data_IF_277495815112
#
_entry.id   IF_277495815112
#
_cell.length_a   1.000
_cell.length_b   1.000
_cell.length_c   1.000
_cell.angle_alpha   90.00
_cell.angle_beta   90.00
_cell.angle_gamma   90.00
#
_symmetry.space_group_name_H-M   'P 1'
#
loop_
_entity.id
_entity.type
_entity.pdbx_description
1 polymer ?
#
# COMPACT_ATOMS: atom_id res chain seq x y z
N UNK A 1 -13.63 -7.81 -12.40
CA UNK A 1 -12.71 -8.17 -11.42
C UNK A 1 -11.09 -8.43 -11.35
N UNK A 2 -10.35 -8.11 -10.26
CA UNK A 2 -9.06 -7.59 -10.08
C UNK A 2 -8.51 -9.45 -10.23
N UNK A 3 -7.66 -9.89 -11.32
CA UNK A 3 -7.46 -11.11 -11.53
C UNK A 3 -6.44 -11.50 -9.93
N UNK A 4 -5.21 -10.47 -9.64
CA UNK A 4 -4.64 -10.47 -8.27
C UNK A 4 -5.55 -10.99 -7.00
N UNK A 5 -6.71 -10.27 -6.65
CA UNK A 5 -7.43 -10.74 -5.69
C UNK A 5 -6.98 -12.32 -5.06
N UNK A 6 -7.59 -12.95 -5.56
CA UNK A 6 -7.14 -14.00 -5.29
C UNK A 6 -6.38 -15.36 -4.71
N UNK A 7 -5.22 -14.08 -5.47
CA UNK A 7 -3.67 -14.46 -5.13
C UNK A 7 -3.43 -14.27 -3.91
N UNK A 8 -3.56 -12.63 -4.07
CA UNK A 8 -3.76 -11.72 -2.42
C UNK A 8 -4.33 -12.19 -1.01
N UNK A 9 -5.48 -12.94 -1.71
CA UNK A 9 -6.34 -13.99 -0.24
C UNK A 9 -5.80 -15.03 -0.13
N UNK A 10 -4.75 -15.79 -0.49
CA UNK A 10 -4.27 -16.89 -0.54
C UNK A 10 -2.98 -16.52 0.56
N UNK A 11 -2.93 -17.64 1.38
CA UNK A 11 -1.67 -17.27 2.84
C UNK A 11 -2.37 -16.81 3.33
N UNK A 12 -1.20 -16.35 4.15
CA UNK A 12 -1.07 -15.10 5.65
C UNK A 12 0.08 -14.13 5.24
N UNK A 13 -0.16 -13.60 4.46
CA UNK A 13 1.28 -12.34 4.17
C UNK A 13 1.48 -11.55 5.14
N UNK A 14 0.99 -11.39 6.70
CA UNK A 14 0.89 -10.92 7.77
C UNK A 14 2.16 -11.23 8.70
N UNK A 15 2.86 -12.44 8.12
CA UNK A 15 4.12 -12.76 8.79
C UNK A 15 5.14 -12.22 7.66
N UNK A 16 4.61 -12.30 6.55
CA UNK A 16 5.89 -11.58 5.75
C UNK A 16 6.13 -9.65 5.91
N UNK A 17 4.77 -9.26 6.37
CA UNK A 17 4.50 -7.58 7.21
C UNK A 17 5.08 -7.31 7.79
N UNK A 18 5.44 -8.46 8.98
CA UNK A 18 5.61 -8.30 10.63
C UNK A 18 7.60 -8.21 10.52
N UNK A 19 8.13 -8.71 9.31
CA UNK A 19 9.28 -8.70 9.11
C UNK A 19 9.63 -7.39 8.35
N UNK A 20 8.85 -6.45 7.87
CA UNK A 20 8.76 -5.29 7.28
C UNK A 20 8.81 -4.00 7.89
N UNK A 21 7.90 -4.29 9.14
CA UNK A 21 7.58 -3.07 10.25
C UNK A 21 8.50 -2.06 10.35
N UNK A 22 9.95 -2.51 10.89
CA UNK A 22 10.79 -1.81 11.42
C UNK A 22 11.06 -0.78 9.52
N UNK A 23 11.67 -1.45 8.91
CA UNK A 23 11.84 -0.44 7.86
C UNK A 23 10.48 0.54 7.40
N UNK A 24 9.15 -0.51 7.41
CA UNK A 24 7.63 0.75 7.39
C UNK A 24 7.90 2.11 8.18
N UNK A 25 8.25 1.81 9.24
CA UNK A 25 7.89 2.92 10.45
C UNK A 25 9.46 3.93 9.68
N UNK A 26 10.31 3.13 9.84
CA UNK A 26 11.76 4.07 9.47
C UNK A 26 11.60 5.04 7.92
N UNK A 27 10.47 4.22 7.39
CA UNK A 27 10.07 5.06 5.63
C UNK A 27 9.66 6.46 6.40
N UNK A 28 8.27 5.81 6.94
CA UNK A 28 7.47 6.91 7.38
C UNK A 28 7.87 8.09 7.92
N UNK A 29 8.80 8.09 8.66
CA UNK A 29 9.21 9.21 9.47
C UNK A 29 10.10 9.73 8.47
N UNK A 30 10.68 9.33 7.03
CA UNK A 30 11.33 10.32 6.24
C UNK A 30 10.55 10.96 5.06
N UNK A 31 9.31 10.24 5.02
CA UNK A 31 8.51 11.33 4.47
C UNK A 31 7.79 12.26 4.77
N UNK A 32 8.14 12.72 6.51
CA UNK A 32 7.73 14.17 6.61
C UNK A 32 6.12 14.65 6.84
N UNK A 33 5.25 13.10 7.01
CA UNK A 33 3.91 12.94 6.84
C UNK A 33 4.15 14.09 8.65
N UNK A 34 2.93 14.82 8.82
CA UNK A 34 2.13 15.64 10.22
C UNK A 34 0.86 15.88 10.26
N UNK A 35 0.77 16.18 11.52
CA UNK A 35 -0.26 15.83 12.31
C UNK A 35 -1.50 16.64 11.45
N UNK A 36 -2.52 16.18 11.33
CA UNK A 36 -3.16 16.32 10.61
C UNK A 36 -3.61 16.10 9.00
N UNK A 37 -2.54 15.87 8.18
CA UNK A 37 -2.01 15.66 7.03
C UNK A 37 -3.56 14.37 6.75
N UNK A 38 -4.02 14.43 5.46
CA UNK A 38 -4.89 13.66 4.51
C UNK A 38 -3.95 12.43 3.95
N UNK A 39 -3.55 11.34 4.65
CA UNK A 39 -2.89 10.35 3.96
C UNK A 39 -3.93 8.98 3.64
N UNK A 40 -3.42 8.75 2.39
CA UNK A 40 -3.80 7.46 1.81
C UNK A 40 -3.01 6.64 1.40
N UNK A 41 -2.98 5.13 2.23
CA UNK A 41 -1.53 4.27 1.90
C UNK A 41 -2.52 2.60 1.09
N UNK A 42 -2.00 3.08 -0.35
CA UNK A 42 -2.59 1.95 -1.27
C UNK A 42 -1.50 0.90 -1.15
N UNK A 43 -2.50 0.39 -1.50
CA UNK A 43 -2.07 -1.40 -1.13
C UNK A 43 -1.58 -1.90 -0.14
N UNK A 44 -1.77 -1.20 1.39
CA UNK A 44 -1.85 -1.16 2.66
C UNK A 44 -1.45 -2.38 3.50
N UNK A 45 -1.80 -3.39 2.81
CA UNK A 45 -1.27 -5.06 3.96
C UNK A 45 -2.30 -5.02 4.68
N UNK A 46 -1.66 -5.98 5.99
CA UNK A 46 -1.86 -5.21 7.46
C UNK A 46 -1.61 -3.77 7.56
N UNK A 47 -1.02 -2.94 7.09
CA UNK A 47 -1.09 -1.71 7.59
C UNK A 47 0.48 -1.29 8.24
N UNK A 48 0.96 -1.64 7.49
CA UNK A 48 2.67 -1.61 7.63
C UNK A 48 3.22 -0.55 7.88
N UNK A 49 2.68 0.73 6.73
CA UNK A 49 3.06 2.14 6.42
C UNK A 49 1.98 3.16 7.33
N UNK A 50 0.47 2.81 7.21
CA UNK A 50 -0.15 3.73 7.27
C UNK A 50 -0.47 3.17 9.38
N UNK A 51 -0.52 2.38 9.97
CA UNK A 51 -0.37 2.66 11.26
C UNK A 51 0.77 3.79 12.03
N UNK A 52 2.15 3.41 11.27
CA UNK A 52 2.98 4.74 11.72
C UNK A 52 2.44 6.05 11.46
N UNK A 53 2.19 6.04 10.39
CA UNK A 53 1.55 7.36 10.02
C UNK A 53 0.80 8.05 10.62
N UNK A 54 -0.52 6.92 10.93
CA UNK A 54 -1.36 7.53 12.21
C UNK A 54 -0.82 7.81 13.68
N UNK A 55 -0.12 6.88 13.82
CA UNK A 55 0.60 7.60 15.08
C UNK A 55 1.23 8.79 15.19
N UNK A 56 1.78 9.40 13.92
CA UNK A 56 2.48 10.41 13.65
C UNK A 56 1.02 11.42 13.83
N UNK A 57 -0.43 11.46 14.08
CA UNK A 57 -1.27 11.97 13.91
C UNK A 57 -2.15 12.66 12.89
N UNK A 58 -1.57 11.60 11.23
CA UNK A 58 -2.12 11.99 10.26
C UNK A 58 -3.77 11.32 10.03
N UNK A 59 -4.57 11.96 9.20
CA UNK A 59 -5.91 11.07 9.11
C UNK A 59 -5.37 10.47 8.25
N UNK A 60 -5.64 9.02 8.53
CA UNK A 60 -5.00 7.61 7.49
C UNK A 60 -6.29 7.13 6.73
N UNK A 61 -6.19 6.59 5.47
CA UNK A 61 -7.09 5.76 4.81
C UNK A 61 -6.22 4.67 4.28
N UNK A 62 -6.56 3.13 4.80
CA UNK A 62 -5.48 2.39 3.85
C UNK A 62 -6.93 2.23 3.30
N UNK A 63 -5.83 1.23 2.11
CA UNK A 63 -6.74 0.77 0.52
C UNK A 63 -5.92 -0.68 0.40
N UNK A 64 -6.61 -1.47 0.31
CA UNK A 64 -5.93 -2.81 -0.47
C UNK A 64 -7.08 -3.76 -0.64
N UNK A 65 -6.84 -4.53 -1.80
CA UNK A 65 -7.34 -5.53 -2.63
C UNK A 65 -7.64 -7.13 -1.97
N UNK A 66 -7.03 -7.49 -0.78
CA UNK A 66 -7.00 -8.66 0.27
C UNK A 66 -7.78 -8.52 1.70
N UNK A 67 -9.61 -8.76 1.60
CA UNK A 67 -9.92 -8.50 2.93
C UNK A 67 -9.63 -9.05 3.95
N UNK A 68 -8.89 -10.38 4.21
CA UNK A 68 -7.06 -10.43 5.41
C UNK A 68 -6.97 -9.20 5.86
N UNK A 69 -6.03 -8.94 4.76
CA UNK A 69 -5.14 -8.37 5.15
C UNK A 69 -5.80 -6.59 6.07
N UNK A 70 -6.67 -6.05 4.86
CA UNK A 70 -7.99 -5.13 5.64
C UNK A 70 -7.92 -5.52 6.87
N UNK A 71 -9.00 -7.05 7.65
CA UNK A 71 -9.19 -6.69 8.60
C UNK A 71 -7.89 -7.13 9.46
N UNK A 72 -6.67 -7.68 9.27
CA UNK A 72 -5.57 -7.61 9.76
C UNK A 72 -5.42 -6.32 10.31
N UNK A 73 -5.18 -5.21 8.96
CA UNK A 73 -5.19 -4.11 9.42
C UNK A 73 -6.01 -3.04 10.74
N UNK A 74 -7.08 -3.39 10.59
CA UNK A 74 -8.22 -3.07 11.21
C UNK A 74 -7.93 -3.62 12.96
N UNK A 75 -7.96 -4.99 12.88
CA UNK A 75 -7.79 -5.24 13.88
C UNK A 75 -6.32 -4.60 14.66
N UNK A 76 -5.20 -4.44 14.40
CA UNK A 76 -3.78 -3.57 14.76
C UNK A 76 -4.25 -2.26 15.01
N UNK A 77 -5.13 -1.71 14.17
CA UNK A 77 -5.38 -0.64 14.72
C UNK A 77 -6.29 -0.50 16.04
N UNK A 78 -6.95 -0.79 15.56
CA UNK A 78 -8.01 -1.22 17.14
C UNK A 78 -7.15 -1.50 18.32
N UNK A 79 -6.25 -2.83 18.32
CA UNK A 79 -4.97 -3.13 19.83
C UNK A 79 -4.33 -1.89 19.76
N UNK A 80 -3.75 -0.83 18.75
CA UNK A 80 -2.79 -0.13 18.94
C UNK A 80 -3.86 1.52 19.79
N UNK A 81 -4.57 1.37 19.57
CA UNK A 81 -5.81 2.48 20.00
C UNK A 81 -6.36 3.66 19.14
N UNK A 82 -5.43 3.37 17.75
CA UNK A 82 -5.63 4.69 16.85
C UNK A 82 -7.14 4.80 16.03
N UNK A 83 -7.74 6.12 16.30
CA UNK A 83 -9.09 6.39 16.04
C UNK A 83 -9.01 7.33 14.94
N UNK A 84 -7.46 7.63 14.39
CA UNK A 84 -7.46 8.82 13.13
C UNK A 84 -7.06 7.52 11.59
N UNK A 85 -7.41 6.18 12.18
CA UNK A 85 -7.12 5.45 10.85
C UNK A 85 -8.35 4.60 10.21
N UNK A 86 -8.78 4.77 9.47
CA UNK A 86 -9.84 3.58 8.78
C UNK A 86 -9.15 2.69 7.55
N UNK A 87 -9.74 1.64 7.31
CA UNK A 87 -9.08 0.62 6.36
C UNK A 87 -10.42 0.19 5.47
N UNK A 88 -10.37 0.04 4.15
CA UNK A 88 -10.95 -0.25 3.47
C UNK A 88 -10.74 -1.68 2.13
N UNK A 89 -11.41 -2.12 2.06
CA UNK A 89 -10.74 -2.96 0.60
C UNK A 89 -11.34 -2.24 -0.93
N UNK A 90 -10.17 -2.16 -1.79
CA UNK A 90 -10.36 -1.74 -2.74
C UNK A 90 -9.39 -1.99 -4.00
N UNK A 91 -9.31 -1.69 -5.33
CA UNK A 91 -8.62 -1.95 -5.99
C UNK A 91 -8.12 -0.41 -6.73
N UNK A 92 -6.62 -0.58 -6.53
CA UNK A 92 -5.70 0.24 -6.97
C UNK A 92 -6.05 1.05 -8.31
N UNK A 93 -6.61 0.08 -9.07
CA UNK A 93 -6.60 0.59 -10.57
C UNK A 93 -8.37 1.65 -11.05
N UNK A 94 -8.77 1.92 -9.93
CA UNK A 94 -9.93 2.88 -9.96
C UNK A 94 -10.55 3.68 -8.45
N UNK A 95 -9.72 2.94 -7.48
CA UNK A 95 -10.22 3.35 -6.00
C UNK A 95 -11.54 3.97 -5.99
N UNK A 96 -11.89 3.16 -6.57
CA UNK A 96 -13.47 3.68 -6.30
C UNK A 96 -14.35 3.84 -5.12
N UNK A 97 -15.49 5.20 -5.14
CA UNK A 97 -15.94 5.79 -3.61
C UNK A 97 -14.92 6.13 -3.08
N UNK A 98 -13.51 6.64 -3.46
CA UNK A 98 -13.12 7.78 -2.98
C UNK A 98 -12.63 8.65 -3.86
N UNK A 99 -13.39 9.99 -3.07
CA UNK A 99 -13.35 11.22 -3.65
C UNK A 99 -11.65 12.37 -4.28
N UNK A 100 -12.37 13.16 -5.70
CA UNK A 100 -10.95 13.13 -6.10
C UNK A 100 -10.47 14.64 -5.48
N UNK A 101 -9.16 14.74 -5.24
CA UNK A 101 -8.46 15.55 -4.26
C UNK A 101 -8.73 15.65 -3.29
N UNK A 102 -9.47 14.56 -2.11
CA UNK A 102 -8.89 14.11 -1.12
C UNK A 102 -7.75 13.93 -0.15
N UNK A 103 -7.05 13.64 -0.36
CA UNK A 103 -5.36 13.21 0.49
C UNK A 103 -4.53 14.08 -0.31
N UNK A 104 -3.73 14.86 1.14
CA UNK A 104 -2.31 15.50 0.79
C UNK A 104 -1.36 14.89 0.14
N UNK A 105 -1.46 13.27 0.79
CA UNK A 105 0.06 12.62 0.84
C UNK A 105 -1.03 10.85 -0.17
N UNK A 106 -0.48 10.44 -1.07
CA UNK A 106 -0.94 8.95 -1.13
C UNK A 106 0.46 8.55 -1.89
N UNK A 107 0.61 7.47 -0.55
CA UNK A 107 1.57 6.68 -0.95
C UNK A 107 1.13 5.35 -1.24
N UNK A 108 2.68 4.55 -1.74
CA UNK A 108 2.10 3.12 -1.88
C UNK A 108 3.42 2.31 -1.94
N UNK A 109 3.69 1.15 -0.59
CA UNK A 109 5.07 1.33 -0.40
C UNK A 109 5.16 -0.41 -1.02
N UNK A 110 5.36 -1.23 -1.90
CA UNK A 110 5.09 -2.69 -2.35
C UNK A 110 4.18 -2.83 -2.53
N UNK A 111 3.28 -2.04 -2.94
CA UNK A 111 1.03 -2.53 -2.99
C UNK A 111 1.25 -2.01 -4.31
N UNK A 112 0.60 -0.73 -4.89
CA UNK A 112 0.17 -0.61 -6.31
C UNK A 112 1.51 -1.12 -7.28
N UNK A 113 2.38 -1.70 -7.34
CA UNK A 113 3.27 -2.21 -8.55
C UNK A 113 2.82 -3.86 -8.80
N UNK A 114 2.09 -4.05 -7.90
CA UNK A 114 1.62 -5.38 -8.54
C UNK A 114 -0.15 -5.66 -8.83
N UNK A 115 -0.14 -3.69 -9.39
CA UNK A 115 -1.85 -4.13 -10.33
C UNK A 115 -1.66 -4.04 -11.44
N UNK A 116 -2.81 -4.71 -12.16
CA UNK A 116 -2.68 -5.18 -13.70
C UNK A 116 -2.16 -4.29 -14.45
N UNK A 117 -2.94 -2.90 -14.05
CA UNK A 117 -2.98 -2.00 -15.21
C UNK A 117 -2.59 -0.49 -14.59
N UNK A 118 -0.90 -0.61 -14.77
CA UNK A 118 -0.13 0.22 -13.70
C UNK A 118 -0.86 1.96 -13.92
N UNK A 119 -1.28 2.19 -15.59
CA UNK A 119 -1.84 3.60 -15.75
C UNK A 119 -2.98 3.91 -15.26
N UNK A 120 -3.58 2.76 -15.32
CA UNK A 120 -5.11 3.13 -14.19
C UNK A 120 -4.88 3.60 -12.44
N UNK A 121 -3.89 2.60 -12.08
CA UNK A 121 -3.54 3.14 -11.10
C UNK A 121 -2.27 4.62 -11.30
N UNK A 122 -2.07 4.82 -11.63
CA UNK A 122 -1.63 6.35 -11.70
C UNK A 122 -2.24 7.40 -11.83
N UNK A 123 -3.20 7.25 -12.63
CA UNK A 123 -4.81 8.04 -13.25
C UNK A 123 -5.47 8.28 -11.58
N UNK A 124 -5.99 7.07 -11.03
CA UNK A 124 -6.22 6.70 -9.61
C UNK A 124 -5.66 7.72 -8.60
N UNK A 125 -4.25 7.52 -8.75
CA UNK A 125 -3.46 7.98 -7.75
C UNK A 125 -3.87 9.50 -8.00
N UNK A 126 -3.38 9.68 -8.81
CA UNK A 126 -3.50 11.44 -9.13
C UNK A 126 -4.51 12.37 -9.50
N UNK A 127 -5.95 11.34 -9.42
CA UNK A 127 -7.08 12.23 -9.43
C UNK A 127 -7.39 12.36 -7.77
N UNK A 128 -7.11 11.50 -6.97
CA UNK A 128 -7.59 11.24 -5.44
C UNK A 128 -6.92 12.43 -4.73
N UNK A 129 -5.31 13.03 -4.86
CA UNK A 129 -4.17 13.77 -4.62
C UNK A 129 -4.97 15.09 -5.05
N UNK A 130 -5.06 15.97 -3.68
CA UNK A 130 -4.88 17.53 -3.87
C UNK A 130 -4.16 18.14 -4.63
N UNK A 131 -4.64 18.95 -5.25
CA UNK A 131 -3.54 20.17 -5.93
C UNK A 131 -2.68 20.44 -4.92
N UNK A 132 -1.03 20.37 -5.06
CA UNK A 132 -0.20 20.30 -4.39
C UNK A 132 0.54 19.45 -3.43
N UNK A 133 -0.43 18.32 -3.59
CA UNK A 133 -0.27 17.25 -2.87
C UNK A 133 0.72 16.42 -3.19
N UNK A 134 0.75 15.54 -2.39
CA UNK A 134 2.63 14.58 -2.95
C UNK A 134 1.72 12.78 -3.10
N UNK A 135 2.98 12.31 -4.36
CA UNK A 135 2.67 10.86 -4.37
C UNK A 135 4.12 10.20 -4.27
N UNK A 136 4.30 9.18 -3.28
CA UNK A 136 5.04 8.22 -2.84
C UNK A 136 5.07 7.01 -3.40
N UNK A 137 5.91 6.60 -4.19
CA UNK A 137 6.27 5.14 -4.33
C UNK A 137 7.51 4.47 -3.88
N UNK A 138 7.32 2.91 -3.42
CA UNK A 138 8.28 2.09 -3.09
C UNK A 138 8.06 1.25 -3.69
N UNK A 139 8.98 1.03 -4.69
CA UNK A 139 8.96 -0.15 -5.60
C UNK A 139 10.59 -0.97 -5.40
N UNK A 140 10.52 -2.46 -5.50
CA UNK A 140 12.07 -3.26 -5.81
C UNK A 140 12.56 -2.55 -6.70
N UNK A 141 13.65 -2.20 -6.50
CA UNK A 141 14.61 -1.69 -7.62
C UNK A 141 15.67 -2.61 -8.80
N UNK A 142 15.15 -2.82 -9.56
CA UNK A 142 14.88 -3.91 -10.83
C UNK A 142 17.01 -3.84 -10.89
N UNK A 143 17.35 -5.34 -10.66
CA UNK A 143 18.72 -6.03 -10.91
C UNK A 143 19.68 -5.81 -8.98
N UNK A 144 18.72 -5.05 -8.23
CA UNK A 144 19.77 -5.11 -7.13
C UNK A 144 20.40 -6.13 -7.26
N UNK A 145 21.37 -6.14 -6.40
CA UNK A 145 22.36 -7.06 -5.68
C UNK A 145 21.55 -8.00 -4.35
N UNK A 146 20.52 -7.44 -3.71
CA UNK A 146 19.89 -7.97 -2.82
C UNK A 146 19.80 -9.62 -2.93
N UNK A 147 18.99 -10.10 -1.88
CA UNK A 147 18.51 -11.62 -2.48
C UNK A 147 17.42 -11.59 -2.95
N UNK A 148 16.48 -9.90 -2.36
CA UNK A 148 14.88 -10.28 -2.87
C UNK A 148 15.14 -10.23 -4.73
N UNK A 149 15.84 -9.18 -5.27
CA UNK A 149 16.11 -9.45 -6.69
C UNK A 149 16.68 -10.48 -7.43
N UNK A 150 17.44 -11.12 -6.86
CA UNK A 150 17.86 -12.37 -6.96
C UNK A 150 16.85 -13.43 -7.07
N UNK A 151 15.94 -13.65 -5.98
CA UNK A 151 14.79 -14.65 -5.99
C UNK A 151 13.57 -13.96 -6.95
N UNK A 152 13.56 -13.04 -6.92
CA UNK A 152 12.64 -12.57 -8.23
C UNK A 152 12.55 -12.91 -9.38
N UNK A 153 14.18 -12.35 -9.47
CA UNK A 153 14.47 -12.94 -11.25
C UNK A 153 14.60 -14.61 -11.42
N UNK A 154 14.90 -15.62 -10.50
CA UNK A 154 14.57 -16.65 -10.41
C UNK A 154 13.45 -17.09 -10.73
N UNK A 155 12.01 -16.86 -10.12
CA UNK A 155 10.96 -16.92 -9.75
C UNK A 155 10.30 -16.71 -11.27
N UNK A 156 10.74 -15.10 -11.87
CA UNK A 156 10.34 -14.75 -13.06
C UNK A 156 10.47 -15.67 -14.26
N UNK A 157 11.53 -16.35 -14.27
CA UNK A 157 12.12 -17.66 -15.30
C UNK A 157 11.10 -18.54 -15.00
N UNK A 158 10.49 -19.10 -14.62
CA UNK A 158 9.43 -20.08 -14.14
C UNK A 158 7.99 -19.65 -14.13
N UNK A 159 7.65 -17.90 -14.12
CA UNK A 159 6.31 -17.64 -14.08
C UNK A 159 6.19 -17.46 -15.69
N UNK A 160 4.47 -17.40 -16.00
CA UNK A 160 3.63 -17.52 -17.04
C UNK A 160 4.23 -15.82 -17.75
N UNK A 161 4.40 -15.67 -19.16
CA UNK A 161 4.74 -14.32 -19.82
C UNK A 161 3.49 -13.60 -18.77
N UNK A 162 3.29 -12.15 -18.76
CA UNK A 162 2.35 -11.66 -18.82
C UNK A 162 1.48 -11.72 -19.76
N UNK A 163 0.00 -11.79 -19.35
CA UNK A 163 -0.87 -11.46 -20.18
C UNK A 163 -1.05 -10.25 -21.20
N UNK A 164 -0.87 -10.25 -22.12
CA UNK A 164 -1.16 -9.38 -22.98
C UNK A 164 -2.93 -7.92 -22.69
#
# INVERSE_FOLDING_TARGET
MNPNQALWEKGDFTHIAAATRESGQALVERIGITRGMKVLDLGCGDGTTALPAARLGAEVTGVDISRPLVRAATERAREAGLTNIRFQQGDACDLDGIPDHAFDLVMSIFGAMFAPRPFDVARAMVRVTQPGGRIVMGNWIPNDPTLVAQILRISAAYSPPPSE
#
